data_IF_189297845348
#
_entry.id   IF_189297845348
#
_cell.length_a   1.000
_cell.length_b   1.000
_cell.length_c   1.000
_cell.angle_alpha   90.00
_cell.angle_beta   90.00
_cell.angle_gamma   90.00
#
_symmetry.space_group_name_H-M   'P 1'
#
loop_
_entity.id
_entity.type
_entity.pdbx_description
1 polymer ?
#
# COMPACT_ATOMS: atom_id res chain seq x y z
N UNK A 1 9.89 -21.55 13.40
CA UNK A 1 10.18 -19.93 13.05
C UNK A 1 10.53 -19.19 12.11
N UNK A 2 11.78 -20.48 11.65
CA UNK A 2 12.51 -19.81 10.15
C UNK A 2 11.84 -19.58 8.77
N UNK A 3 10.49 -20.60 8.92
CA UNK A 3 9.55 -19.80 7.55
C UNK A 3 9.02 -18.78 7.51
N UNK A 4 8.37 -18.25 8.99
CA UNK A 4 7.94 -17.07 8.96
C UNK A 4 8.35 -15.56 8.45
N UNK A 5 9.69 -15.53 8.62
CA UNK A 5 10.48 -14.18 8.41
C UNK A 5 10.88 -14.41 6.71
N UNK A 6 10.76 -15.56 6.58
CA UNK A 6 10.66 -15.53 5.07
C UNK A 6 9.86 -14.88 4.13
N UNK A 7 8.55 -15.37 4.43
CA UNK A 7 7.69 -14.43 4.12
C UNK A 7 7.51 -13.03 4.20
N UNK A 8 7.85 -12.79 5.19
CA UNK A 8 7.71 -11.11 5.35
C UNK A 8 8.92 -10.36 4.36
N UNK A 9 10.44 -11.16 4.40
CA UNK A 9 11.13 -10.36 3.60
C UNK A 9 10.35 -11.05 2.01
N UNK A 10 10.14 -11.13 1.48
CA UNK A 10 9.23 -11.51 0.64
C UNK A 10 8.06 -10.61 0.39
N UNK A 11 7.29 -10.66 1.26
CA UNK A 11 6.07 -9.46 1.14
C UNK A 11 6.80 -8.32 0.99
N UNK A 12 7.64 -7.71 1.54
CA UNK A 12 8.18 -6.53 1.92
C UNK A 12 8.77 -6.17 -0.15
N UNK A 13 9.28 -7.12 -0.60
CA UNK A 13 10.17 -6.67 -1.55
C UNK A 13 8.77 -6.29 -2.58
N UNK A 14 7.90 -7.36 -3.17
CA UNK A 14 6.63 -7.22 -3.72
C UNK A 14 6.04 -6.04 -3.30
N UNK A 15 5.79 -5.44 -1.94
CA UNK A 15 5.11 -4.05 -1.46
C UNK A 15 5.87 -3.16 -2.12
N UNK A 16 7.30 -2.88 -2.21
CA UNK A 16 8.10 -2.24 -3.05
C UNK A 16 8.23 -2.23 -4.04
N UNK A 17 7.90 -3.09 -4.84
CA UNK A 17 7.63 -3.00 -6.43
C UNK A 17 6.32 -2.48 -6.71
N UNK A 18 5.62 -3.07 -6.00
CA UNK A 18 3.95 -2.20 -6.60
C UNK A 18 3.75 -1.12 -5.92
N UNK A 19 4.64 -0.30 -4.88
CA UNK A 19 4.49 1.39 -4.31
C UNK A 19 5.39 1.72 -5.73
N UNK A 20 6.39 1.22 -6.39
CA UNK A 20 7.19 1.86 -7.06
C UNK A 20 6.67 2.12 -8.32
N UNK A 21 6.29 0.79 -8.68
CA UNK A 21 4.61 0.95 -9.83
C UNK A 21 3.63 2.04 -9.80
N UNK A 22 3.26 2.46 -8.56
CA UNK A 22 2.15 2.72 -8.36
C UNK A 22 2.48 4.33 -8.51
N UNK A 23 3.77 4.89 -8.26
CA UNK A 23 4.55 6.05 -8.77
C UNK A 23 4.25 6.38 -9.59
N UNK A 24 4.85 5.67 -10.85
CA UNK A 24 4.82 5.75 -11.94
C UNK A 24 3.32 5.67 -12.66
N UNK A 25 2.52 4.67 -11.99
CA UNK A 25 1.53 5.18 -12.95
C UNK A 25 0.54 6.69 -12.18
N UNK A 26 0.69 6.95 -11.33
CA UNK A 26 0.22 8.14 -10.49
C UNK A 26 0.74 9.29 -11.44
N UNK A 27 1.95 9.33 -11.37
CA UNK A 27 2.79 10.83 -12.58
C UNK A 27 2.42 10.58 -13.52
N UNK A 28 2.49 9.08 -14.89
CA UNK A 28 1.95 9.40 -15.67
C UNK A 28 0.50 9.89 -15.81
N UNK A 29 0.04 9.11 -15.31
CA UNK A 29 -1.73 9.24 -15.28
C UNK A 29 -2.25 11.23 -15.07
N UNK A 30 -1.62 11.79 -13.87
CA UNK A 30 -1.69 12.81 -13.58
C UNK A 30 -1.26 13.91 -14.47
N UNK A 31 -0.13 13.75 -15.55
CA UNK A 31 0.58 14.24 -16.17
C UNK A 31 -0.66 14.50 -17.64
N UNK A 32 -0.61 12.79 -18.05
CA UNK A 32 -1.95 12.78 -19.67
C UNK A 32 -3.40 12.80 -18.85
N UNK A 33 -3.95 13.55 -17.83
CA UNK A 33 -4.89 13.89 -17.21
C UNK A 33 -4.97 15.11 -17.12
N UNK A 34 -3.91 15.80 -16.98
CA UNK A 34 -3.76 17.57 -17.21
C UNK A 34 -3.79 17.71 -18.56
N UNK A 35 -2.73 17.28 -19.02
CA UNK A 35 -2.84 17.99 -21.29
C UNK A 35 -4.13 16.89 -21.90
N UNK A 36 -4.66 16.31 -21.36
CA UNK A 36 -5.92 15.69 -22.14
C UNK A 36 -7.47 16.64 -21.27
N UNK A 37 -6.72 17.03 -20.20
CA UNK A 37 -8.23 18.12 -19.72
C UNK A 37 -9.03 16.53 -18.95
N UNK A 38 -8.56 15.60 -18.51
CA UNK A 38 -9.86 14.91 -18.18
C UNK A 38 -9.87 14.44 -17.07
N UNK A 39 -10.55 14.60 -16.65
CA UNK A 39 -10.73 13.97 -14.75
C UNK A 39 -11.12 12.99 -14.37
N UNK A 40 -11.12 11.52 -15.33
CA UNK A 40 -10.57 10.27 -15.28
C UNK A 40 -9.53 9.75 -15.11
N UNK A 41 -8.55 10.67 -15.49
CA UNK A 41 -7.25 10.21 -15.69
C UNK A 41 -6.43 10.85 -14.17
N UNK A 42 -6.79 12.37 -13.96
CA UNK A 42 -6.56 12.95 -13.09
C UNK A 42 -6.85 12.22 -12.09
N UNK A 43 -8.08 11.46 -11.52
CA UNK A 43 -8.77 11.30 -10.51
C UNK A 43 -8.08 9.83 -10.28
N UNK A 44 -7.68 9.17 -11.70
CA UNK A 44 -7.05 7.20 -11.63
C UNK A 44 -5.61 8.09 -10.40
N UNK A 45 -4.81 8.72 -11.11
CA UNK A 45 -3.46 9.28 -10.32
C UNK A 45 -3.86 10.05 -9.04
N UNK A 46 -4.93 10.81 -8.85
CA UNK A 46 -5.39 11.30 -7.03
C UNK A 46 -5.47 9.76 -6.20
N UNK A 47 -6.01 8.96 -6.69
CA UNK A 47 -6.45 7.01 -5.96
C UNK A 47 -5.08 6.64 -5.91
N UNK A 48 -4.48 6.62 -6.83
CA UNK A 48 -3.21 6.03 -6.86
C UNK A 48 -2.04 6.66 -5.82
N UNK A 49 -2.15 8.48 -5.17
CA UNK A 49 -2.00 8.66 -4.13
C UNK A 49 -2.07 8.29 -2.72
N UNK A 50 -3.71 7.89 -3.05
CA UNK A 50 -4.03 7.62 -1.58
C UNK A 50 -3.58 5.85 -1.05
N UNK A 51 -3.30 5.08 -2.25
CA UNK A 51 -2.83 4.17 -2.38
C UNK A 51 -1.46 3.64 -2.29
N UNK A 52 -0.65 4.79 -2.19
CA UNK A 52 0.75 4.84 -1.93
C UNK A 52 1.18 5.09 -0.80
N UNK A 53 0.12 5.72 -0.21
CA UNK A 53 0.13 6.38 1.59
C UNK A 53 -0.13 5.02 2.38
N UNK A 54 -1.38 4.28 2.06
CA UNK A 54 -1.32 2.96 2.80
C UNK A 54 -0.42 1.84 2.38
N UNK A 55 -0.13 1.71 1.27
CA UNK A 55 1.09 0.89 1.42
C UNK A 55 2.37 1.36 1.65
N UNK A 56 2.41 2.64 2.33
CA UNK A 56 3.62 3.03 2.95
C UNK A 56 3.45 2.57 4.35
N UNK A 57 2.20 2.53 5.11
CA UNK A 57 1.88 2.12 6.22
C UNK A 57 1.88 0.46 6.56
N UNK A 58 1.66 0.01 5.33
CA UNK A 58 1.77 -1.25 5.45
C UNK A 58 3.02 -1.80 5.40
N UNK A 59 4.30 -1.19 4.75
CA UNK A 59 5.46 -1.52 4.80
C UNK A 59 5.63 -1.17 6.09
N UNK A 60 5.78 -0.35 6.76
CA UNK A 60 6.40 0.87 8.53
C UNK A 60 5.56 -0.45 9.20
N UNK A 61 4.12 -0.86 9.37
CA UNK A 61 3.99 -2.28 10.22
C UNK A 61 5.21 -3.61 9.71
N UNK A 62 4.80 -3.99 8.57
CA UNK A 62 5.80 -4.89 8.61
C UNK A 62 6.96 -5.21 8.73
N UNK A 63 7.73 -4.11 9.03
CA UNK A 63 8.83 -3.62 9.51
C UNK A 63 9.23 -3.55 10.95
N UNK A 64 8.14 -3.23 11.66
CA UNK A 64 8.00 -3.25 12.80
C UNK A 64 7.52 -4.46 13.38
N UNK A 65 6.67 -5.38 12.84
CA UNK A 65 6.67 -7.06 13.29
C UNK A 65 8.10 -7.73 12.88
N UNK A 66 8.85 -7.84 12.06
CA UNK A 66 10.12 -8.12 11.94
C UNK A 66 10.84 -8.10 12.62
N UNK A 67 10.88 -7.01 13.72
CA UNK A 67 11.90 -6.47 14.60
C UNK A 67 11.03 -6.95 15.86
N UNK A 68 10.21 -8.10 15.90
CA UNK A 68 10.31 -8.36 17.13
C UNK A 68 8.63 -7.74 18.32
N UNK A 69 8.77 -6.82 17.73
CA UNK A 69 7.50 -5.82 18.56
C UNK A 69 6.21 -6.13 18.50
N UNK A 70 5.48 -6.99 19.54
CA UNK A 70 4.18 -7.21 19.55
C UNK A 70 3.07 -6.15 19.24
N UNK A 71 2.57 -6.56 17.87
CA UNK A 71 1.71 -5.25 17.41
C UNK A 71 0.20 -6.18 17.19
N UNK A 72 -0.25 -5.82 18.87
CA UNK A 72 -2.01 -6.13 18.78
C UNK A 72 -2.40 -5.16 18.52
N UNK A 73 -2.25 -3.64 17.73
CA UNK A 73 -3.08 -2.94 17.00
C UNK A 73 -3.54 -3.01 15.93
N UNK A 74 -3.19 -4.38 14.79
CA UNK A 74 -4.22 -4.21 13.62
C UNK A 74 -4.87 -5.21 13.45
N UNK A 75 -4.59 -6.34 14.15
CA UNK A 75 -5.87 -7.15 14.55
C UNK A 75 -7.15 -6.71 14.99
N UNK A 76 -7.20 -5.75 15.87
CA UNK A 76 -8.48 -4.62 15.85
C UNK A 76 -8.87 -3.99 14.58
N UNK A 77 -8.17 -3.76 13.70
CA UNK A 77 -8.57 -3.13 12.03
C UNK A 77 -8.46 -4.02 11.13
N UNK A 78 -8.44 -5.19 11.22
CA UNK A 78 -8.66 -5.91 10.55
C UNK A 78 -10.59 -6.66 11.15
N UNK A 79 -10.45 -7.13 12.13
CA UNK A 79 -11.86 -7.13 12.35
C UNK A 79 -12.97 -6.15 12.63
N UNK A 80 -12.34 -5.13 12.57
CA UNK A 80 -12.97 -4.12 11.69
C UNK A 80 -13.44 -3.54 10.84
N UNK A 81 -12.35 -3.85 9.70
CA UNK A 81 -13.30 -3.66 7.95
C UNK A 81 -13.93 -4.96 7.80
N UNK A 82 -13.58 -6.09 8.32
CA UNK A 82 -14.30 -7.32 8.38
C UNK A 82 -15.61 -6.99 8.28
N UNK A 83 -15.86 -6.59 9.52
CA UNK A 83 -17.28 -5.57 9.87
C UNK A 83 -18.17 -4.58 8.99
N UNK A 84 -17.49 -4.22 8.01
CA UNK A 84 -17.63 -3.38 7.26
C UNK A 84 -18.11 -3.68 5.93
N UNK A 85 -17.76 -5.06 5.37
CA UNK A 85 -17.62 -5.60 4.05
C UNK A 85 -18.94 -6.27 3.70
N UNK A 86 -20.28 -6.01 4.19
CA UNK A 86 -21.42 -6.34 3.99
C UNK A 86 -22.38 -5.88 3.09
#
# INVERSE_FOLDING_TARGET
>A
MHARTQHVTQAIYWEVAAILWMIVEAILSLEAGYQAHSLALTGFGMDSLIELVSAGILVWRLRIEARGADDHAVDRAEAKAARWAV
#
